data_IF_251253169743
#
_entry.id   IF_251253169743
#
_cell.length_a   1.000
_cell.length_b   1.000
_cell.length_c   1.000
_cell.angle_alpha   90.00
_cell.angle_beta   90.00
_cell.angle_gamma   90.00
#
_symmetry.space_group_name_H-M   'P 1'
#
loop_
_entity.id
_entity.type
_entity.pdbx_description
1 polymer ?
#
# COMPACT_ATOMS: atom_id res chain seq x y z
N UNK A 1 11.01 -26.65 11.73
CA UNK A 1 12.03 -25.90 10.81
C UNK A 1 12.58 -25.09 11.81
N UNK A 2 13.92 -24.88 12.17
CA UNK A 2 14.60 -24.36 12.67
C UNK A 2 14.58 -22.53 12.68
N UNK A 3 15.02 -22.05 13.77
CA UNK A 3 14.52 -20.37 13.14
C UNK A 3 15.60 -19.90 12.58
N UNK A 4 16.62 -20.52 12.17
CA UNK A 4 17.77 -20.27 10.86
C UNK A 4 17.13 -19.94 9.37
N UNK A 5 16.02 -21.22 9.39
CA UNK A 5 15.06 -21.06 8.25
C UNK A 5 13.81 -19.86 7.68
N UNK A 6 13.81 -19.46 8.65
CA UNK A 6 12.61 -18.18 8.54
C UNK A 6 13.39 -16.58 8.53
N UNK A 7 14.76 -16.79 9.11
CA UNK A 7 15.91 -15.68 8.93
C UNK A 7 16.44 -15.79 7.84
N UNK A 8 15.85 -16.46 7.08
CA UNK A 8 17.12 -17.21 5.72
C UNK A 8 17.00 -15.70 4.78
N UNK A 9 17.72 -14.58 4.05
CA UNK A 9 17.39 -14.12 3.29
C UNK A 9 16.68 -12.67 3.53
N UNK A 10 16.07 -12.47 5.08
CA UNK A 10 16.29 -11.64 5.65
C UNK A 10 16.91 -10.39 6.26
N UNK A 11 16.67 -9.58 5.77
CA UNK A 11 17.50 -8.30 6.14
C UNK A 11 16.78 -7.55 7.79
N UNK A 12 17.90 -7.25 8.46
CA UNK A 12 17.23 -6.54 9.98
C UNK A 12 17.94 -5.10 9.65
N UNK A 13 17.01 -3.94 9.32
CA UNK A 13 16.95 -2.98 9.44
C UNK A 13 18.09 -2.39 10.30
N UNK A 14 19.42 -1.23 10.11
CA UNK A 14 20.10 -0.95 11.24
C UNK A 14 20.22 0.91 10.68
N UNK A 15 19.00 1.37 10.55
CA UNK A 15 19.27 3.06 10.16
C UNK A 15 19.97 4.07 11.27
N UNK A 16 20.93 4.78 11.07
CA UNK A 16 21.64 5.47 11.56
C UNK A 16 21.35 6.75 11.70
N UNK A 17 20.22 7.69 11.59
CA UNK A 17 20.10 8.76 12.12
C UNK A 17 20.44 9.42 12.95
N UNK A 18 21.07 11.15 12.73
CA UNK A 18 21.41 11.72 13.55
C UNK A 18 20.80 12.97 13.96
N UNK A 19 20.92 12.87 15.47
CA UNK A 19 21.07 13.92 16.32
C UNK A 19 21.58 15.07 16.22
N UNK A 20 21.42 16.43 16.25
CA UNK A 20 22.60 17.39 16.53
C UNK A 20 21.98 18.88 15.85
N UNK A 21 23.12 19.77 15.63
CA UNK A 21 22.26 21.50 15.18
C UNK A 21 21.69 21.10 13.56
N UNK A 22 22.25 20.25 13.07
CA UNK A 22 21.64 20.08 11.24
C UNK A 22 19.85 19.50 11.79
N UNK A 23 20.17 18.88 12.41
CA UNK A 23 18.16 17.98 12.62
C UNK A 23 17.85 18.83 13.43
N UNK A 24 18.66 19.53 14.69
CA UNK A 24 17.51 21.58 14.97
C UNK A 24 17.31 22.25 14.19
N UNK A 25 18.12 22.93 13.36
CA UNK A 25 17.66 23.53 12.02
C UNK A 25 17.02 23.79 11.46
N UNK A 26 16.80 22.15 11.08
CA UNK A 26 15.89 21.84 9.69
C UNK A 26 14.76 21.48 10.51
N UNK A 27 14.27 21.25 11.71
CA UNK A 27 13.15 21.22 12.46
C UNK A 27 12.08 22.30 12.62
N UNK A 28 13.68 22.96 13.07
CA UNK A 28 13.12 24.73 13.67
C UNK A 28 12.29 25.82 11.78
N UNK A 29 13.01 25.18 11.13
CA UNK A 29 12.94 25.90 9.66
C UNK A 29 11.48 25.26 9.35
N UNK A 30 11.39 23.70 9.40
CA UNK A 30 9.60 23.43 9.37
C UNK A 30 8.32 23.44 10.14
N UNK A 31 8.72 23.71 11.61
CA UNK A 31 7.77 24.30 12.15
C UNK A 31 7.33 25.69 12.29
N UNK A 32 8.36 26.70 11.91
CA UNK A 32 8.25 27.99 11.24
C UNK A 32 7.06 28.21 10.15
N UNK A 33 7.87 27.17 9.40
CA UNK A 33 6.93 27.08 8.12
C UNK A 33 5.45 26.52 8.41
N UNK A 34 5.32 25.68 9.11
CA UNK A 34 3.85 25.07 9.44
C UNK A 34 3.20 26.01 10.09
N UNK A 35 3.55 26.53 11.15
CA UNK A 35 3.13 27.78 11.94
C UNK A 35 2.55 28.88 10.99
N UNK A 36 3.17 29.41 10.23
CA UNK A 36 2.91 30.34 9.50
C UNK A 36 1.59 29.89 8.01
N UNK A 37 1.43 28.92 8.02
CA UNK A 37 0.34 28.18 7.62
C UNK A 37 -0.77 27.80 7.90
N UNK A 38 -0.91 27.62 9.45
CA UNK A 38 -1.82 26.96 10.17
C UNK A 38 -2.72 28.40 10.72
N UNK A 39 -3.75 28.73 10.55
CA UNK A 39 -4.27 29.68 11.32
C UNK A 39 -5.04 28.34 11.80
N UNK A 40 -4.60 28.87 13.56
CA UNK A 40 -4.84 27.93 14.40
C UNK A 40 -6.65 28.06 14.88
N UNK A 41 -7.44 29.30 14.66
CA UNK A 41 -8.09 29.63 14.28
C UNK A 41 -9.53 28.95 13.46
N UNK A 42 -9.04 28.43 12.24
CA UNK A 42 -9.84 27.40 11.30
C UNK A 42 -9.63 26.24 11.08
N UNK A 43 -8.56 25.91 11.79
CA UNK A 43 -7.78 24.41 11.44
C UNK A 43 -9.44 23.23 11.93
N UNK A 44 -9.86 22.96 11.35
CA UNK A 44 -10.83 21.61 11.56
C UNK A 44 -9.98 20.42 12.23
N UNK A 45 -10.42 19.50 12.93
CA UNK A 45 -9.95 18.25 13.20
C UNK A 45 -9.78 17.25 11.88
N UNK A 46 -8.21 16.99 11.73
CA UNK A 46 -8.38 15.88 10.92
C UNK A 46 -8.91 14.75 10.76
N UNK A 47 -9.87 14.35 9.64
CA UNK A 47 -10.97 13.44 10.12
C UNK A 47 -10.56 12.22 10.39
N UNK A 48 -9.72 11.94 9.25
CA UNK A 48 -8.93 10.48 9.32
C UNK A 48 -7.68 10.29 10.92
N UNK A 49 -7.85 11.25 12.15
CA UNK A 49 -7.19 10.73 13.50
C UNK A 49 -8.56 10.91 14.18
N UNK A 50 -9.76 10.68 14.07
CA UNK A 50 -10.71 11.10 14.71
C UNK A 50 -12.05 9.83 14.82
N UNK A 51 -12.71 9.48 16.10
CA UNK A 51 -13.66 8.98 16.13
C UNK A 51 -12.60 7.24 15.55
N UNK A 52 -13.39 6.75 14.71
CA UNK A 52 -12.88 5.22 14.99
C UNK A 52 -11.18 4.89 13.37
N UNK A 53 -11.23 6.26 13.45
CA UNK A 53 -10.26 6.48 12.67
C UNK A 53 -8.94 6.57 13.68
N UNK A 54 -8.94 7.25 14.70
CA UNK A 54 -8.28 7.78 15.48
C UNK A 54 -7.19 6.49 15.68
N UNK A 55 -6.01 6.32 16.56
CA UNK A 55 -4.78 6.10 16.32
C UNK A 55 -5.09 5.35 17.53
N UNK A 56 -4.56 3.94 17.75
CA UNK A 56 -4.46 2.82 18.69
C UNK A 56 -3.05 3.19 19.41
N UNK A 57 -2.99 3.67 20.28
CA UNK A 57 -1.80 4.13 20.81
C UNK A 57 -1.21 3.01 21.34
N UNK A 58 -1.83 1.84 21.94
CA UNK A 58 -0.91 1.28 22.53
C UNK A 58 -0.91 -0.40 22.01
N UNK A 59 -0.25 -0.81 21.95
CA UNK A 59 -0.15 -2.76 21.79
C UNK A 59 -0.76 -3.41 22.79
N UNK A 60 -1.22 -4.27 21.86
CA UNK A 60 -2.01 -5.44 23.16
C UNK A 60 -1.49 -6.79 22.76
N UNK A 61 -0.67 -6.62 23.84
CA UNK A 61 0.09 -8.40 24.31
C UNK A 61 -1.06 -9.54 23.93
N UNK A 62 -0.50 -11.11 23.89
CA UNK A 62 -1.78 -11.87 23.42
C UNK A 62 -2.65 -12.58 24.71
N UNK A 63 -3.69 -11.76 24.05
CA UNK A 63 -4.83 -12.15 24.59
C UNK A 63 -5.46 -13.17 24.43
N UNK A 64 -5.82 -14.25 25.52
CA UNK A 64 -6.73 -14.97 25.30
C UNK A 64 -7.98 -14.66 26.36
N UNK A 65 -8.78 -16.07 25.98
CA UNK A 65 -9.92 -16.02 27.16
C UNK A 65 -10.74 -14.62 26.86
N UNK A 66 -10.90 -14.21 25.41
CA UNK A 66 -11.98 -13.35 24.45
C UNK A 66 -13.08 -13.94 25.07
N UNK A 67 -13.89 -13.14 25.33
CA UNK A 67 -15.35 -13.56 25.40
C UNK A 67 -16.60 -13.79 24.25
N UNK A 68 -16.73 -14.63 23.85
CA UNK A 68 -17.12 -15.38 23.07
C UNK A 68 -18.74 -15.99 23.02
N UNK A 69 -19.51 -14.84 22.08
CA UNK A 69 -21.32 -15.50 21.99
C UNK A 69 -21.00 -16.38 20.68
N UNK A 70 -21.85 -17.59 21.42
CA UNK A 70 -22.03 -18.48 20.29
C UNK A 70 -21.05 -19.71 20.28
N UNK A 71 -20.46 -20.09 19.54
CA UNK A 71 -19.38 -21.19 19.48
C UNK A 71 -18.12 -21.37 18.10
N UNK A 72 -17.13 -20.90 18.50
CA UNK A 72 -15.79 -21.14 17.64
C UNK A 72 -15.68 -22.50 16.97
N UNK A 73 -16.29 -22.72 15.95
CA UNK A 73 -15.39 -24.05 15.27
C UNK A 73 -13.97 -24.81 15.28
N UNK A 74 -14.42 -26.16 15.73
CA UNK A 74 -13.16 -26.44 16.57
C UNK A 74 -11.84 -26.98 15.15
N UNK A 75 -12.54 -26.85 14.21
CA UNK A 75 -12.00 -27.27 12.60
C UNK A 75 -11.13 -26.25 12.88
N UNK A 76 -11.50 -24.64 12.98
CA UNK A 76 -10.56 -23.41 12.85
C UNK A 76 -9.12 -23.77 13.62
N UNK A 77 -8.03 -23.61 12.67
CA UNK A 77 -6.71 -23.72 13.71
C UNK A 77 -5.72 -22.87 11.99
N UNK A 78 -5.29 -21.60 12.74
CA UNK A 78 -4.70 -20.51 12.13
C UNK A 78 -5.13 -19.21 12.54
N UNK A 79 -4.46 -18.17 12.19
CA UNK A 79 -4.67 -16.79 12.00
C UNK A 79 -4.93 -16.08 11.47
N UNK A 80 -6.06 -15.29 11.51
CA UNK A 80 -6.50 -13.77 10.72
C UNK A 80 -5.66 -12.89 11.37
N UNK A 81 -5.34 -12.14 9.98
CA UNK A 81 -4.46 -11.24 9.70
C UNK A 81 -5.09 -10.48 9.34
N UNK A 82 -4.62 -8.61 9.75
CA UNK A 82 -5.54 -7.82 9.23
C UNK A 82 -3.87 -6.74 9.37
N UNK A 83 -3.68 -5.67 8.53
CA UNK A 83 -2.48 -4.78 8.18
C UNK A 83 -3.57 -3.17 8.24
N UNK A 84 -3.21 -2.04 8.75
CA UNK A 84 -3.62 -1.01 8.80
C UNK A 84 -2.93 0.31 8.99
N UNK A 85 -2.91 1.25 8.90
CA UNK A 85 -2.35 2.67 9.10
C UNK A 85 -2.83 3.08 10.41
N UNK A 86 -1.71 3.09 11.27
CA UNK A 86 -1.82 3.70 12.66
C UNK A 86 -0.50 4.21 13.24
N UNK A 87 -0.75 5.96 13.12
CA UNK A 87 0.48 7.16 13.56
C UNK A 87 0.73 6.78 14.65
N UNK A 88 1.99 6.51 14.62
CA UNK A 88 2.62 6.20 16.23
C UNK A 88 2.72 7.70 17.29
N UNK A 89 3.59 8.56 15.88
CA UNK A 89 3.41 10.22 16.72
C UNK A 89 2.35 11.11 15.56
N UNK A 90 2.21 11.72 16.17
CA UNK A 90 0.94 13.37 16.19
C UNK A 90 1.71 13.69 14.46
N UNK A 91 1.08 13.55 13.34
CA UNK A 91 1.79 14.57 11.90
C UNK A 91 1.84 15.70 12.55
N UNK A 92 3.07 16.21 11.61
CA UNK A 92 3.57 17.37 11.76
C UNK A 92 2.52 18.75 11.03
N UNK A 93 2.16 17.96 9.94
CA UNK A 93 1.30 19.20 8.64
C UNK A 93 0.06 18.34 8.75
N UNK A 94 0.42 18.04 7.19
CA UNK A 94 -0.76 17.42 6.32
C UNK A 94 -0.83 15.66 6.74
N UNK A 95 -2.05 14.61 6.79
CA UNK A 95 -2.08 13.47 7.32
C UNK A 95 -3.52 13.01 6.41
N UNK A 96 -2.80 12.04 5.36
CA UNK A 96 -3.73 11.14 4.93
C UNK A 96 -4.46 10.28 5.19
N UNK A 97 -5.17 9.61 4.98
CA UNK A 97 -5.40 7.89 6.31
C UNK A 97 -4.50 6.67 5.26
N UNK A 98 -3.66 6.74 4.30
CA UNK A 98 -2.82 6.01 3.97
C UNK A 98 -1.46 6.74 4.77
N UNK A 99 -1.13 7.24 5.16
CA UNK A 99 -0.04 7.57 5.82
C UNK A 99 0.69 6.98 7.20
N UNK A 100 -0.46 6.66 8.12
CA UNK A 100 0.13 5.78 9.64
C UNK A 100 0.31 4.53 9.13
N UNK A 101 1.68 4.27 10.48
CA UNK A 101 1.98 3.29 10.31
C UNK A 101 1.48 1.75 10.51
N UNK A 102 2.44 0.98 9.83
CA UNK A 102 1.69 -0.08 9.76
C UNK A 102 1.51 -0.72 11.13
N UNK A 103 0.40 -1.06 11.79
CA UNK A 103 -0.35 -1.61 12.63
C UNK A 103 -0.95 -3.15 12.28
N UNK A 104 -0.30 -4.46 12.59
CA UNK A 104 -1.14 -5.67 12.49
C UNK A 104 -1.86 -5.82 13.73
N UNK A 105 -3.13 -6.36 13.31
CA UNK A 105 -4.18 -7.06 14.54
C UNK A 105 -4.50 -8.38 14.01
N UNK A 106 -3.86 -9.33 14.91
CA UNK A 106 -4.25 -10.78 14.73
C UNK A 106 -5.13 -11.65 15.61
N UNK A 107 -5.74 -12.44 14.75
CA UNK A 107 -6.68 -13.19 15.83
C UNK A 107 -6.46 -14.40 15.45
N UNK A 108 -5.54 -15.13 16.07
CA UNK A 108 -5.66 -16.61 16.26
C UNK A 108 -6.66 -17.53 16.84
N UNK A 109 -7.31 -18.87 16.28
CA UNK A 109 -8.06 -19.53 16.45
C UNK A 109 -7.37 -20.71 16.59
N UNK A 110 -7.90 -21.39 17.78
CA UNK A 110 -7.35 -23.16 17.54
C UNK A 110 -8.40 -23.61 18.65
N UNK A 111 -8.32 -24.72 18.14
CA UNK A 111 -9.33 -25.55 19.54
C UNK A 111 -10.41 -24.90 20.45
N UNK A 112 -11.26 -23.92 19.30
CA UNK A 112 -12.11 -23.60 19.78
C UNK A 112 -12.22 -22.55 20.94
N UNK A 113 -10.81 -21.74 20.91
CA UNK A 113 -10.33 -20.69 21.71
C UNK A 113 -9.80 -19.34 20.81
N UNK A 114 -10.03 -18.02 21.15
CA UNK A 114 -9.55 -17.45 20.25
C UNK A 114 -8.06 -16.72 21.05
N UNK A 115 -7.28 -15.83 20.17
CA UNK A 115 -6.15 -15.13 21.21
C UNK A 115 -5.90 -13.82 20.41
N UNK A 116 -6.33 -12.66 20.81
CA UNK A 116 -6.13 -11.38 20.48
C UNK A 116 -4.68 -10.74 20.30
N UNK A 117 -3.98 -9.54 19.47
CA UNK A 117 -2.54 -9.45 19.76
C UNK A 117 -2.85 -8.29 18.40
N UNK A 118 -2.06 -6.83 18.80
CA UNK A 118 -1.58 -6.03 17.79
C UNK A 118 -0.12 -5.38 18.21
N UNK A 119 0.50 -5.42 17.02
CA UNK A 119 2.14 -5.19 17.18
C UNK A 119 1.74 -4.23 15.94
N UNK A 120 3.10 -2.67 15.96
CA UNK A 120 3.38 -2.18 14.84
C UNK A 120 4.36 -2.65 14.21
N UNK A 121 4.15 -2.74 13.33
CA UNK A 121 5.23 -2.97 12.01
C UNK A 121 6.74 -2.52 12.45
N UNK A 122 7.45 -3.31 12.94
CA UNK A 122 9.04 -2.15 12.98
C UNK A 122 9.73 -2.23 11.83
N UNK A 123 9.19 -0.96 11.26
CA UNK A 123 10.00 -0.32 10.06
C UNK A 123 11.06 0.65 10.10
N UNK A 124 12.00 0.85 9.51
CA UNK A 124 13.23 1.47 9.56
C UNK A 124 12.87 2.59 9.60
N UNK A 125 11.66 3.11 9.00
CA UNK A 125 10.83 4.34 9.57
C UNK A 125 10.88 4.65 10.61
N UNK A 126 9.97 3.82 11.51
CA UNK A 126 9.08 3.60 12.44
C UNK A 126 10.17 4.05 13.54
N UNK A 127 11.38 2.57 13.20
CA UNK A 127 12.65 3.00 14.21
C UNK A 127 13.52 4.66 14.25
N UNK A 128 13.50 4.96 12.81
CA UNK A 128 13.80 6.59 13.44
C UNK A 128 12.83 7.22 14.12
N UNK A 129 11.82 6.93 13.74
CA UNK A 129 10.43 8.33 14.26
C UNK A 129 10.89 7.66 16.03
N UNK A 130 10.67 7.00 16.71
CA UNK A 130 11.20 6.69 17.80
C UNK A 130 12.36 7.38 18.37
N UNK A 131 13.37 6.99 17.43
CA UNK A 131 14.99 7.84 18.05
C UNK A 131 14.70 9.34 18.18
N UNK A 132 13.59 9.81 17.21
CA UNK A 132 13.64 11.20 17.14
C UNK A 132 12.39 11.51 18.47
N UNK A 133 11.44 10.78 18.62
CA UNK A 133 10.28 11.09 19.72
C UNK A 133 9.32 11.86 18.79
N UNK A 134 9.37 11.53 17.78
CA UNK A 134 8.38 12.42 16.51
C UNK A 134 8.10 12.37 15.12
N UNK A 135 6.92 12.22 14.64
CA UNK A 135 6.99 12.19 13.45
C UNK A 135 8.39 13.10 12.61
N UNK A 136 9.24 12.57 11.39
CA UNK A 136 9.74 13.16 10.96
C UNK A 136 9.71 12.73 9.10
N UNK A 137 9.00 11.71 8.30
CA UNK A 137 8.93 11.57 7.48
C UNK A 137 8.02 12.01 6.60
N UNK A 138 8.06 13.07 5.45
CA UNK A 138 6.80 13.44 4.28
C UNK A 138 6.14 12.30 4.54
N UNK A 139 4.83 13.30 4.65
CA UNK A 139 3.18 12.08 4.52
C UNK A 139 2.64 12.14 3.15
N UNK A 140 1.73 11.77 2.37
CA UNK A 140 0.93 12.06 1.43
C UNK A 140 0.23 13.14 1.49
N UNK A 141 -0.43 13.02 2.93
CA UNK A 141 -1.33 14.61 3.41
C UNK A 141 -0.31 15.97 2.94
N UNK A 142 0.59 15.72 3.12
CA UNK A 142 1.61 16.89 2.95
C UNK A 142 1.95 17.49 1.57
N UNK A 143 1.66 16.67 0.78
CA UNK A 143 2.12 16.80 -1.03
C UNK A 143 0.90 17.58 -1.94
N UNK A 144 1.02 19.03 -1.22
CA UNK A 144 -0.13 19.75 -2.12
C UNK A 144 0.27 20.76 -1.91
N UNK A 145 0.58 21.68 -3.48
CA UNK A 145 0.71 22.70 -3.68
C UNK A 145 2.50 22.94 -3.55
N UNK A 146 2.77 24.71 -3.10
CA UNK A 146 4.25 24.73 -3.01
C UNK A 146 4.27 24.80 -1.44
N UNK A 147 4.01 24.26 -0.81
CA UNK A 147 4.10 23.91 0.82
C UNK A 147 4.71 22.35 0.90
N UNK A 148 3.84 21.30 0.09
CA UNK A 148 3.93 20.22 -0.37
C UNK A 148 5.68 19.95 -0.94
N UNK A 149 6.09 21.14 -2.14
CA UNK A 149 7.21 21.22 -2.75
C UNK A 149 8.48 21.21 -1.22
N UNK A 150 7.97 22.30 -0.78
CA UNK A 150 8.74 22.97 0.46
C UNK A 150 9.04 21.35 1.61
N UNK A 151 7.91 20.43 1.74
CA UNK A 151 7.76 19.42 2.42
C UNK A 151 8.63 18.41 1.90
N UNK A 152 9.08 17.66 0.30
CA UNK A 152 9.45 17.22 -0.17
C UNK A 152 11.22 17.45 -0.09
N UNK A 153 11.46 19.15 -0.37
CA UNK A 153 12.87 19.46 -0.11
C UNK A 153 13.37 19.32 1.10
N UNK A 154 12.32 19.93 1.98
CA UNK A 154 12.80 19.08 3.91
C UNK A 154 13.40 17.93 3.94
N UNK A 155 12.72 16.88 3.28
CA UNK A 155 12.87 15.49 3.40
C UNK A 155 14.54 15.06 2.75
N UNK A 156 14.40 15.65 1.72
CA UNK A 156 15.56 15.70 0.76
C UNK A 156 17.02 15.86 1.47
N UNK A 157 16.56 17.63 2.01
CA UNK A 157 17.49 17.83 3.14
C UNK A 157 17.77 17.25 4.14
N UNK A 158 16.79 16.83 5.08
CA UNK A 158 17.40 15.47 5.64
C UNK A 158 17.95 14.42 5.38
N UNK A 159 17.75 13.69 4.24
CA UNK A 159 18.69 12.98 3.95
C UNK A 159 20.19 13.17 3.48
N UNK A 160 20.34 14.65 3.24
CA UNK A 160 21.70 14.83 2.76
C UNK A 160 22.46 15.02 3.49
N UNK A 161 21.83 15.55 4.87
CA UNK A 161 22.57 16.07 6.32
C UNK A 161 22.69 14.92 7.04
N UNK A 162 22.54 13.38 6.60
CA UNK A 162 22.18 12.31 7.68
C UNK A 162 21.43 12.69 9.05
N UNK A 163 20.51 13.47 9.03
CA UNK A 163 19.26 13.34 9.96
C UNK A 163 18.33 12.30 9.87
N UNK A 164 18.12 11.87 8.49
CA UNK A 164 17.16 10.10 8.05
C UNK A 164 18.39 9.40 7.27
N UNK A 165 17.67 8.41 7.77
CA UNK A 165 18.73 7.23 6.68
C UNK A 165 17.94 6.47 5.63
N UNK A 166 17.66 6.87 4.72
CA UNK A 166 16.43 5.94 4.08
C UNK A 166 17.34 4.99 3.02
N UNK A 167 18.24 3.87 3.57
CA UNK A 167 19.03 3.19 3.16
C UNK A 167 18.01 1.85 2.88
N UNK A 168 17.21 1.74 4.24
CA UNK A 168 16.29 0.50 4.38
C UNK A 168 14.93 0.90 3.75
N UNK A 169 14.78 2.13 3.44
CA UNK A 169 13.19 2.63 2.50
C UNK A 169 12.66 3.30 3.88
N UNK A 170 11.35 4.24 2.96
CA UNK A 170 10.61 4.66 3.96
C UNK A 170 9.46 4.70 4.10
N UNK A 171 8.90 3.46 4.09
CA UNK A 171 7.24 2.85 4.03
C UNK A 171 7.05 2.70 5.27
N UNK A 172 6.09 2.36 5.32
CA UNK A 172 4.84 1.99 6.67
C UNK A 172 4.60 0.85 6.82
N UNK A 173 4.67 -0.03 5.48
CA UNK A 173 3.91 -1.03 6.11
C UNK A 173 2.67 -1.74 5.91
N UNK A 174 1.83 -0.61 5.71
CA UNK A 174 0.73 -0.65 6.06
C UNK A 174 -0.92 -0.82 5.48
N UNK A 175 -0.19 -1.21 4.15
CA UNK A 175 -1.14 -1.68 3.00
C UNK A 175 -2.02 -2.94 3.26
N UNK A 176 -0.99 -4.24 3.47
CA UNK A 176 -1.58 -5.15 2.78
C UNK A 176 -0.46 -6.55 3.56
N UNK A 177 -1.19 -7.73 3.72
CA UNK A 177 -0.50 -8.78 3.90
C UNK A 177 -0.17 -9.55 3.35
N UNK A 178 0.49 -10.72 3.21
CA UNK A 178 0.65 -11.93 1.89
C UNK A 178 1.19 -13.32 2.79
N UNK A 179 1.41 -13.99 2.28
CA UNK A 179 1.95 -15.17 3.21
C UNK A 179 2.76 -15.94 1.73
N UNK A 180 3.59 -16.40 1.77
CA UNK A 180 4.70 -16.86 0.95
C UNK A 180 5.39 -18.10 0.90
N UNK A 181 6.10 -19.08 0.70
CA UNK A 181 7.03 -19.52 1.46
C UNK A 181 7.34 -19.22 2.34
N UNK A 182 6.70 -19.41 3.78
CA UNK A 182 7.05 -19.97 4.92
C UNK A 182 6.71 -18.27 5.73
N UNK A 183 6.84 -17.44 4.45
CA UNK A 183 7.23 -15.71 5.44
C UNK A 183 5.66 -15.38 5.52
N UNK A 184 4.81 -14.52 6.14
CA UNK A 184 4.00 -13.48 6.20
C UNK A 184 4.89 -11.94 6.33
N UNK A 185 4.49 -11.34 5.10
CA UNK A 185 4.97 -10.41 4.46
C UNK A 185 4.15 -8.71 4.74
N UNK A 186 4.18 -7.73 5.36
CA UNK A 186 3.54 -6.73 5.31
C UNK A 186 4.12 -6.03 4.24
N UNK A 187 3.65 -5.32 3.43
CA UNK A 187 3.67 -4.28 2.14
C UNK A 187 3.66 -3.66 2.44
N UNK A 188 4.04 -2.41 1.42
CA UNK A 188 3.42 -1.09 1.35
C UNK A 188 4.04 -0.18 -0.26
N UNK A 189 3.27 -0.02 -0.84
CA UNK A 189 2.80 0.71 -2.59
C UNK A 189 4.81 0.62 -2.60
N UNK A 190 5.45 1.64 -2.00
CA UNK A 190 6.67 2.35 -1.88
C UNK A 190 8.03 1.78 -1.30
N UNK A 191 8.14 0.47 -1.33
CA UNK A 191 9.06 -0.33 -0.11
C UNK A 191 9.01 -1.59 -0.44
N UNK A 192 10.17 -2.15 0.02
CA UNK A 192 10.19 -3.61 0.45
C UNK A 192 9.04 -4.24 1.46
N UNK A 193 8.82 -5.85 1.19
CA UNK A 193 7.73 -6.40 2.18
C UNK A 193 9.23 -6.18 3.78
N UNK A 194 8.44 -6.25 4.78
CA UNK A 194 9.11 -6.66 6.07
C UNK A 194 8.28 -8.36 6.40
N UNK A 195 9.44 -9.07 6.81
CA UNK A 195 9.17 -10.16 7.21
C UNK A 195 7.98 -10.04 8.86
N UNK A 196 7.24 -10.99 8.73
CA UNK A 196 6.49 -10.54 10.66
C UNK A 196 6.46 -11.99 10.40
N UNK A 197 6.70 -12.35 11.53
CA UNK A 197 6.22 -13.67 12.42
C UNK A 197 5.46 -13.44 13.00
N UNK A 198 4.69 -14.74 13.75
CA UNK A 198 3.81 -15.41 14.30
C UNK A 198 4.48 -16.40 15.15
N UNK A 199 4.60 -16.23 16.60
CA UNK A 199 5.21 -16.68 17.74
C UNK A 199 3.71 -18.26 18.12
N UNK A 200 4.71 -18.64 18.82
CA UNK A 200 3.69 -19.69 19.07
C UNK A 200 2.76 -19.37 20.39
N UNK A 201 3.04 -18.68 21.36
CA UNK A 201 1.92 -17.73 22.20
C UNK A 201 1.11 -17.15 20.91
N UNK A 202 0.81 -16.87 20.04
CA UNK A 202 0.60 -16.03 19.12
C UNK A 202 0.72 -14.34 19.06
N UNK A 203 2.15 -14.02 19.54
CA UNK A 203 2.92 -12.57 19.39
C UNK A 203 2.98 -12.41 18.10
N UNK A 204 3.47 -11.57 17.59
CA UNK A 204 4.33 -11.37 16.18
C UNK A 204 5.14 -10.55 16.36
N UNK A 205 6.18 -10.70 15.58
CA UNK A 205 7.49 -10.38 15.83
C UNK A 205 8.28 -9.89 14.52
N UNK A 206 8.53 -8.37 14.19
CA UNK A 206 8.82 -8.13 12.86
C UNK A 206 10.40 -8.81 12.95
N UNK A 207 10.87 -9.25 11.74
CA UNK A 207 12.05 -9.98 11.64
C UNK A 207 13.27 -9.15 10.81
N UNK A 208 12.27 -8.31 9.75
CA UNK A 208 13.16 -7.55 9.24
C UNK A 208 12.50 -7.58 7.78
N UNK A 209 13.30 -6.55 7.09
CA UNK A 209 13.25 -6.55 5.04
C UNK A 209 13.41 -7.58 4.43
N UNK A 210 12.69 -7.97 3.33
CA UNK A 210 12.97 -9.02 2.27
C UNK A 210 13.63 -8.20 0.90
N UNK A 211 15.21 -8.18 0.47
CA UNK A 211 15.31 -8.00 -0.67
C UNK A 211 15.70 -9.09 -1.71
N UNK A 212 15.26 -10.29 -1.27
CA UNK A 212 15.63 -11.51 -1.90
C UNK A 212 16.89 -11.58 -2.58
N UNK A 213 18.07 -11.66 -1.89
CA UNK A 213 19.44 -11.77 -2.34
C UNK A 213 20.00 -10.44 -2.93
N UNK A 214 19.33 -9.54 -2.49
CA UNK A 214 19.67 -8.32 -3.47
C UNK A 214 19.11 -7.68 -4.83
N UNK A 215 18.46 -8.91 -4.93
CA UNK A 215 17.43 -9.14 -6.36
C UNK A 215 16.51 -8.05 -6.51
N UNK A 216 15.93 -7.94 -5.36
CA UNK A 216 14.58 -6.57 -5.29
C UNK A 216 15.72 -4.96 -5.08
N UNK A 217 15.18 -4.65 -6.05
CA UNK A 217 15.84 -2.77 -6.52
C UNK A 217 14.72 -1.84 -6.66
N UNK A 218 13.30 -2.45 -6.58
CA UNK A 218 12.56 -1.69 -7.09
C UNK A 218 11.61 -1.57 -6.22
N UNK A 219 10.49 -0.56 -5.79
CA UNK A 219 9.42 -0.96 -4.69
C UNK A 219 8.77 -2.39 -5.40
N UNK A 220 7.76 -3.00 -4.04
CA UNK A 220 6.81 -3.71 -4.27
C UNK A 220 5.89 -3.72 -3.85
N UNK A 221 4.82 -4.63 -4.70
CA UNK A 221 3.20 -3.70 -5.02
C UNK A 221 3.20 -4.78 -3.60
N UNK A 222 1.70 -3.85 -2.84
CA UNK A 222 1.18 -4.71 -1.83
C UNK A 222 -0.22 -5.12 -2.58
N UNK A 223 -0.30 -5.86 -3.43
CA UNK A 223 -0.99 -6.44 -4.30
C UNK A 223 -0.95 -8.14 -4.81
N UNK A 224 0.30 -8.30 -4.80
CA UNK A 224 1.13 -9.63 -5.30
C UNK A 224 -0.78 -10.80 -5.36
N UNK A 225 -0.27 -11.50 -6.42
CA UNK A 225 -1.05 -12.51 -6.36
C UNK A 225 -0.36 -14.08 -6.64
N UNK A 226 -0.97 -14.69 -5.81
CA UNK A 226 -0.04 -16.32 -5.81
C UNK A 226 -0.89 -16.88 -6.69
N UNK A 227 -0.34 -17.81 -7.49
CA UNK A 227 -1.19 -19.14 -7.94
C UNK A 227 -1.73 -20.26 -7.17
N UNK A 228 -2.52 -21.01 -7.01
CA UNK A 228 -2.98 -21.93 -5.70
C UNK A 228 -2.68 -23.22 -6.65
N UNK A 229 -2.09 -23.21 -7.67
CA UNK A 229 -1.88 -24.57 -8.28
C UNK A 229 -0.39 -24.78 -8.28
N UNK A 230 0.64 -23.57 -8.36
CA UNK A 230 2.22 -23.18 -8.81
C UNK A 230 2.82 -23.16 -7.34
N UNK A 231 1.67 -22.64 -6.90
CA UNK A 231 2.58 -21.50 -5.24
C UNK A 231 3.29 -20.51 -5.65
N UNK A 232 3.55 -20.29 -6.74
CA UNK A 232 4.05 -19.21 -7.42
C UNK A 232 3.63 -17.63 -7.27
N UNK A 233 4.43 -16.79 -6.63
CA UNK A 233 3.94 -15.30 -6.28
C UNK A 233 4.41 -14.22 -7.90
N UNK A 234 3.27 -13.82 -7.81
CA UNK A 234 3.20 -13.19 -9.34
C UNK A 234 3.41 -11.45 -8.59
N UNK A 235 4.07 -11.00 -8.56
CA UNK A 235 4.61 -9.34 -8.18
C UNK A 235 5.08 -8.08 -9.15
N UNK A 236 5.00 -7.11 -9.20
CA UNK A 236 5.26 -5.84 -9.65
C UNK A 236 5.94 -4.62 -8.67
N UNK A 237 6.64 -3.87 -9.10
CA UNK A 237 6.95 -2.93 -8.63
C UNK A 237 6.50 -1.61 -9.53
N UNK A 238 6.23 0.13 -9.19
CA UNK A 238 5.94 1.13 -10.10
C UNK A 238 6.97 2.08 -9.73
N UNK A 239 7.30 2.66 -10.35
CA UNK A 239 8.21 3.79 -10.13
C UNK A 239 8.24 5.26 -10.36
N UNK A 240 8.40 6.27 -9.93
CA UNK A 240 8.72 7.36 -10.55
C UNK A 240 9.70 8.04 -11.59
N UNK A 241 10.70 7.02 -12.07
CA UNK A 241 11.53 6.83 -12.71
C UNK A 241 11.80 5.75 -13.36
N UNK A 242 12.32 5.41 -14.58
CA UNK A 242 12.35 4.96 -15.57
C UNK A 242 12.88 3.21 -14.79
N UNK A 243 12.72 2.19 -15.37
CA UNK A 243 11.32 2.02 -15.76
C UNK A 243 10.32 1.91 -14.76
N UNK A 244 9.33 2.84 -15.14
CA UNK A 244 7.78 3.08 -14.22
C UNK A 244 7.09 1.59 -13.94
N UNK A 245 7.36 0.57 -14.57
CA UNK A 245 6.78 -0.71 -13.85
C UNK A 245 7.49 -1.94 -14.10
N UNK A 246 8.21 -2.15 -13.40
CA UNK A 246 8.61 -3.67 -12.91
C UNK A 246 8.27 -5.00 -12.72
N UNK A 247 7.50 -5.85 -13.72
CA UNK A 247 7.38 -7.02 -13.07
C UNK A 247 8.04 -8.34 -13.00
N UNK A 248 7.78 -9.24 -11.58
CA UNK A 248 8.29 -10.14 -11.28
C UNK A 248 7.62 -11.32 -11.23
N UNK A 249 8.09 -12.57 -11.07
CA UNK A 249 7.67 -14.12 -10.27
C UNK A 249 8.55 -14.38 -8.98
N UNK A 250 8.24 -14.92 -8.64
CA UNK A 250 8.56 -15.11 -7.69
C UNK A 250 8.33 -17.16 -7.34
N UNK A 251 9.25 -17.87 -7.41
CA UNK A 251 9.15 -19.15 -7.26
C UNK A 251 8.42 -19.75 -5.57
N UNK A 252 7.76 -20.72 -6.03
CA UNK A 252 7.57 -21.38 -4.44
C UNK A 252 8.38 -21.60 -3.41
N UNK A 253 9.22 -21.31 -3.97
CA UNK A 253 10.70 -22.05 -3.30
C UNK A 253 11.13 -20.45 -2.58
N UNK A 254 10.58 -19.18 -3.01
CA UNK A 254 11.10 -17.97 -2.57
C UNK A 254 12.17 -17.19 -3.50
N UNK A 255 12.59 -17.94 -4.72
CA UNK A 255 13.44 -17.33 -5.40
C UNK A 255 12.93 -16.37 -6.45
N UNK A 256 13.23 -15.43 -6.50
CA UNK A 256 12.54 -14.13 -7.18
C UNK A 256 13.20 -14.24 -8.69
N UNK A 257 12.53 -14.18 -9.60
CA UNK A 257 13.10 -14.61 -11.15
C UNK A 257 13.70 -13.41 -11.80
N UNK A 258 14.48 -13.25 -12.91
CA UNK A 258 15.04 -12.04 -13.63
C UNK A 258 13.34 -10.74 -13.58
N UNK A 259 13.82 -9.43 -13.77
CA UNK A 259 13.19 -8.93 -13.86
C UNK A 259 12.25 -8.71 -15.69
N UNK A 260 10.92 -8.37 -15.87
CA UNK A 260 10.70 -7.88 -17.09
C UNK A 260 10.39 -5.98 -16.83
N UNK A 261 10.71 -5.22 -17.16
CA UNK A 261 10.54 -4.12 -17.13
C UNK A 261 9.13 -3.94 -18.50
N UNK A 262 7.91 -3.21 -17.53
CA UNK A 262 6.95 -3.05 -18.56
C UNK A 262 7.00 -1.48 -18.92
N UNK A 263 6.87 -1.22 -20.61
CA UNK A 263 6.94 0.34 -20.87
C UNK A 263 5.66 0.79 -20.86
N UNK A 264 5.38 1.94 -19.97
CA UNK A 264 4.23 2.79 -20.07
C UNK A 264 4.54 4.21 -20.22
N UNK A 265 4.07 5.00 -21.06
CA UNK A 265 4.22 6.15 -21.37
C UNK A 265 4.70 7.54 -20.28
N UNK A 266 3.92 7.33 -19.10
CA UNK A 266 4.28 8.18 -18.06
C UNK A 266 4.33 7.28 -16.84
N UNK A 267 5.06 8.11 -15.62
CA UNK A 267 4.41 7.47 -14.07
C UNK A 267 3.23 7.91 -13.88
N UNK A 268 2.52 6.58 -13.76
CA UNK A 268 1.33 6.54 -12.83
C UNK A 268 1.10 5.91 -11.57
N UNK A 269 0.23 6.21 -10.98
CA UNK A 269 -0.32 4.91 -9.60
C UNK A 269 -0.82 4.07 -10.38
N UNK A 270 -0.12 2.82 -10.04
CA UNK A 270 -0.58 0.96 -10.13
C UNK A 270 -0.57 0.52 -8.88
N UNK A 271 -2.23 0.44 -8.57
CA UNK A 271 -2.08 0.29 -7.02
C UNK A 271 -2.06 -1.49 -7.20
N UNK A 272 -2.85 -2.10 -8.16
CA UNK A 272 -3.36 -3.37 -7.94
C UNK A 272 -2.87 -3.45 -9.37
N UNK A 273 -2.83 -5.18 -9.66
CA UNK A 273 -2.82 -6.32 -11.13
C UNK A 273 -3.53 -7.41 -11.03
N UNK A 274 -3.99 -7.72 -12.01
CA UNK A 274 -4.40 -9.71 -12.32
C UNK A 274 -3.67 -10.21 -12.51
N UNK A 275 -3.82 -11.91 -12.61
CA UNK A 275 -3.52 -13.09 -13.05
C UNK A 275 -4.39 -13.83 -13.54
N UNK A 276 -4.69 -14.29 -14.48
CA UNK A 276 -5.33 -15.56 -15.11
C UNK A 276 -4.57 -16.93 -15.07
N UNK A 277 -5.10 -17.97 -15.62
CA UNK A 277 -3.78 -19.50 -15.65
C UNK A 277 -2.75 -18.74 -16.35
N UNK A 278 -2.68 -18.17 -17.90
CA UNK A 278 -1.70 -17.79 -18.39
C UNK A 278 -0.98 -16.30 -18.61
N UNK A 279 -1.88 -15.61 -18.17
CA UNK A 279 -1.32 -13.87 -17.91
C UNK A 279 -1.83 -13.52 -16.98
N UNK A 280 -0.59 -11.85 -17.05
CA UNK A 280 -0.43 -10.42 -15.72
C UNK A 280 -1.25 -9.77 -16.29
N UNK A 281 -1.98 -9.44 -15.84
CA UNK A 281 -2.93 -8.22 -16.39
C UNK A 281 -2.52 -6.55 -15.92
N UNK A 282 -2.07 -5.85 -16.38
CA UNK A 282 -1.58 -4.62 -16.23
C UNK A 282 -2.29 -3.51 -16.14
N UNK A 283 -2.64 -2.57 -15.25
CA UNK A 283 -3.38 -1.31 -15.34
C UNK A 283 -2.75 0.05 -15.90
N UNK A 284 -2.37 0.42 -16.49
CA UNK A 284 -2.19 1.52 -16.95
C UNK A 284 -3.43 2.25 -16.93
N UNK A 285 -3.49 3.55 -15.66
CA UNK A 285 -4.71 4.14 -15.68
C UNK A 285 -4.19 5.62 -15.21
N UNK A 286 -5.22 6.16 -15.62
CA UNK A 286 -4.69 7.20 -15.74
C UNK A 286 -4.77 8.78 -14.56
N UNK A 287 -3.69 8.31 -13.57
CA UNK A 287 -3.83 8.56 -12.05
C UNK A 287 -2.25 8.76 -12.25
N UNK A 288 -1.99 9.83 -12.60
CA UNK A 288 -0.51 10.25 -13.00
C UNK A 288 -0.15 11.16 -12.10
N UNK A 289 1.60 11.07 -11.70
CA UNK A 289 2.38 11.42 -10.88
C UNK A 289 2.95 12.88 -11.64
N UNK A 290 2.50 14.16 -11.04
CA UNK A 290 2.32 15.64 -11.11
C UNK A 290 3.40 16.33 -10.45
N UNK A 291 4.58 16.52 -9.97
CA UNK A 291 4.87 16.98 -9.09
C UNK A 291 5.60 18.88 -9.55
N UNK A 292 5.21 19.08 -11.06
CA UNK A 292 5.52 20.14 -11.93
C UNK A 292 4.29 21.04 -11.45
N UNK A 293 2.90 20.19 -11.61
CA UNK A 293 1.93 20.76 -11.37
C UNK A 293 1.09 21.05 -9.87
N UNK A 294 2.01 20.14 -9.39
CA UNK A 294 1.72 20.36 -7.72
C UNK A 294 2.18 21.70 -7.51
N UNK A 295 3.96 22.25 -7.77
CA UNK A 295 3.92 23.13 -7.62
C UNK A 295 3.31 24.70 -8.06
N UNK A 296 2.83 24.39 -9.59
CA UNK A 296 2.57 25.79 -10.44
C UNK A 296 0.69 26.24 -9.84
N UNK A 297 0.13 24.89 -9.59
CA UNK A 297 -1.36 25.15 -9.87
C UNK A 297 -1.55 24.77 -8.13
N UNK A 298 -1.15 24.26 -7.39
CA UNK A 298 -1.57 24.37 -5.91
C UNK A 298 -2.39 23.27 -5.85
N UNK A 299 -2.15 22.05 -6.51
CA UNK A 299 -2.62 20.67 -6.97
C UNK A 299 -1.77 19.83 -5.54
N UNK A 300 -2.41 18.58 -5.99
CA UNK A 300 -2.05 17.40 -4.69
C UNK A 300 -1.28 16.74 -6.12
N UNK A 301 -0.39 15.80 -5.38
CA UNK A 301 1.03 15.02 -6.03
C UNK A 301 0.44 13.73 -7.42
N UNK A 302 -0.98 13.34 -7.12
CA UNK A 302 -1.19 12.34 -7.91
C UNK A 302 -2.68 13.13 -8.41
N UNK A 303 -2.84 13.14 -9.50
CA UNK A 303 -3.43 13.73 -10.24
C UNK A 303 -4.11 12.48 -11.89
N UNK A 304 -5.61 12.52 -11.15
CA UNK A 304 -6.47 11.80 -12.80
C UNK A 304 -6.77 12.95 -13.51
N UNK A 305 -6.11 12.24 -14.74
CA UNK A 305 -6.29 12.68 -15.92
C UNK A 305 -7.87 12.33 -17.06
N UNK A 306 -8.93 13.07 -17.34
CA UNK A 306 -10.10 12.36 -17.37
C UNK A 306 -10.22 12.46 -18.97
N UNK A 307 -8.73 13.41 -19.83
CA UNK A 307 -8.66 13.26 -20.83
C UNK A 307 -7.92 11.70 -21.59
N UNK A 308 -7.27 11.18 -20.58
CA UNK A 308 -6.98 10.26 -21.43
C UNK A 308 -7.43 8.68 -21.10
N UNK A 309 -7.76 7.53 -21.97
CA UNK A 309 -8.06 6.13 -21.83
C UNK A 309 -7.31 5.99 -20.77
N UNK A 310 -8.05 4.49 -20.42
CA UNK A 310 -7.58 3.66 -19.48
C UNK A 310 -6.55 2.36 -20.77
N UNK A 311 -5.83 1.74 -20.21
CA UNK A 311 -5.41 0.59 -20.53
C UNK A 311 -5.17 -0.69 -20.35
N UNK A 312 -5.28 -1.65 -20.56
CA UNK A 312 -5.10 -3.26 -19.99
C UNK A 312 -3.90 -3.51 -21.00
N UNK A 313 -2.99 -4.05 -20.31
CA UNK A 313 -1.82 -4.56 -20.44
C UNK A 313 -1.46 -6.20 -20.31
N UNK A 314 -2.11 -6.58 -21.18
CA UNK A 314 -2.02 -8.68 -21.36
C UNK A 314 -0.86 -9.17 -21.31
N UNK A 315 0.11 -9.54 -20.72
CA UNK A 315 1.27 -10.16 -20.89
C UNK A 315 1.22 -11.73 -20.05
N UNK A 316 1.97 -13.07 -21.03
CA UNK A 316 1.94 -14.26 -20.77
C UNK A 316 2.92 -14.00 -19.64
N UNK A 317 2.65 -14.79 -18.66
CA UNK A 317 3.24 -15.02 -17.40
C UNK A 317 4.89 -15.21 -16.81
N UNK A 318 5.57 -15.68 -18.10
CA UNK A 318 6.72 -16.26 -18.24
C UNK A 318 7.44 -15.42 -19.00
N UNK A 319 7.31 -14.72 -19.73
CA UNK A 319 7.69 -14.00 -20.74
C UNK A 319 9.06 -13.40 -19.93
N UNK A 320 10.29 -13.30 -21.11
CA UNK A 320 11.06 -12.99 -20.47
C UNK A 320 11.81 -11.20 -20.70
N UNK A 321 10.32 -10.25 -21.42
CA UNK A 321 10.69 -9.17 -22.09
C UNK A 321 8.90 -9.16 -22.31
N UNK A 322 8.86 -7.41 -22.49
CA UNK A 322 7.41 -7.06 -22.76
C UNK A 322 6.64 -7.18 -24.02
N UNK A 323 7.49 -8.05 -25.20
CA UNK A 323 7.22 -7.81 -26.83
C UNK A 323 6.16 -8.40 -27.01
N UNK A 324 5.68 -9.54 -26.42
CA UNK A 324 4.27 -10.09 -26.69
C UNK A 324 3.08 -9.31 -25.60
N UNK A 325 3.35 -8.00 -25.14
CA UNK A 325 2.66 -7.61 -24.55
C UNK A 325 1.33 -7.12 -25.25
N UNK A 326 0.00 -7.10 -25.07
CA UNK A 326 -1.09 -6.43 -25.59
C UNK A 326 -1.23 -5.37 -24.77
N UNK A 327 -1.74 -4.60 -25.31
CA UNK A 327 -2.25 -3.38 -25.00
C UNK A 327 -3.72 -3.37 -25.56
N UNK A 328 -4.73 -3.24 -24.76
CA UNK A 328 -6.38 -2.86 -24.77
C UNK A 328 -6.95 -1.45 -24.11
N UNK A 329 -7.20 -0.48 -25.34
CA UNK A 329 -7.66 1.01 -24.80
C UNK A 329 -9.18 0.92 -24.23
N UNK A 330 -9.70 1.54 -22.89
CA UNK A 330 -10.90 0.94 -22.77
C UNK A 330 -10.88 2.78 -22.45
N UNK A 331 -12.63 3.06 -22.30
CA UNK A 331 -13.04 4.19 -21.84
C UNK A 331 -12.68 4.62 -20.53
N UNK A 332 -12.00 5.93 -20.03
CA UNK A 332 -11.77 6.62 -19.08
C UNK A 332 -12.33 6.17 -17.63
N UNK A 333 -11.57 5.32 -17.04
CA UNK A 333 -11.78 4.86 -15.78
C UNK A 333 -10.42 4.82 -14.51
N UNK A 334 -11.24 4.73 -13.55
CA UNK A 334 -9.57 4.37 -12.21
C UNK A 334 -9.89 3.04 -11.70
N UNK A 335 -9.46 2.49 -11.53
CA UNK A 335 -9.72 0.96 -10.32
C UNK A 335 -8.41 0.91 -9.33
N UNK A 336 -8.70 0.94 -8.12
CA UNK A 336 -7.86 0.71 -7.06
C UNK A 336 -7.96 -0.94 -7.19
N UNK A 337 -8.86 -1.79 -6.62
CA UNK A 337 -8.89 -3.50 -6.41
C UNK A 337 -9.64 -4.33 -7.35
N UNK A 338 -8.89 -5.04 -7.93
CA UNK A 338 -10.00 -6.40 -8.74
C UNK A 338 -10.24 -7.48 -7.70
N UNK A 339 -11.30 -7.82 -8.01
CA UNK A 339 -11.77 -9.16 -7.00
C UNK A 339 -10.73 -10.49 -7.89
N UNK A 340 -11.17 -10.99 -9.21
CA UNK A 340 -10.55 -11.51 -9.46
C UNK A 340 -10.23 -11.57 -11.25
N UNK A 341 -9.85 -12.11 -12.08
CA UNK A 341 -9.55 -12.64 -13.48
C UNK A 341 -9.29 -14.06 -13.64
N UNK A 342 -9.85 -14.35 -15.01
CA UNK A 342 -9.59 -15.88 -14.92
C UNK A 342 -9.98 -15.84 -17.15
N UNK A 343 -10.07 -17.05 -17.73
CA UNK A 343 -9.97 -17.46 -19.00
C UNK A 343 -10.73 -17.75 -19.22
N UNK A 344 -12.06 -17.29 -20.33
CA UNK A 344 -12.92 -17.84 -21.23
C UNK A 344 -12.27 -18.30 -22.69
N UNK A 345 -12.54 -18.77 -23.28
CA UNK A 345 -11.59 -19.40 -24.26
C UNK A 345 -10.93 -18.41 -24.75
N UNK A 346 -10.85 -17.62 -26.08
CA UNK A 346 -10.01 -16.92 -26.13
C UNK A 346 -10.16 -15.26 -25.65
N UNK A 347 -11.05 -15.28 -24.39
CA UNK A 347 -11.37 -14.05 -23.79
C UNK A 347 -10.57 -13.82 -22.35
N UNK A 348 -10.17 -12.66 -21.60
CA UNK A 348 -9.76 -12.76 -20.14
C UNK A 348 -10.71 -11.92 -19.52
N UNK A 349 -11.63 -12.49 -18.89
CA UNK A 349 -12.75 -12.00 -17.67
C UNK A 349 -12.05 -11.54 -16.88
N UNK A 350 -12.32 -9.94 -16.54
CA UNK A 350 -11.68 -9.23 -14.91
C UNK A 350 -13.09 -8.62 -14.10
N UNK A 351 -13.10 -8.77 -13.23
CA UNK A 351 -14.20 -8.35 -12.08
C UNK A 351 -13.22 -7.57 -11.16
N UNK A 352 -13.65 -6.27 -11.28
CA UNK A 352 -13.02 -4.86 -10.85
C UNK A 352 -14.05 -4.21 -10.41
N UNK A 353 -13.75 -3.25 -9.27
CA UNK A 353 -14.03 -2.23 -8.80
C UNK A 353 -13.93 -0.63 -9.35
N UNK A 354 -14.79 -0.48 -10.57
CA UNK A 354 -14.75 0.58 -11.35
C UNK A 354 -14.63 2.51 -10.55
N UNK A 355 -13.97 2.90 -11.02
CA UNK A 355 -14.25 4.68 -10.09
C UNK A 355 -14.10 5.71 -11.49
N UNK A 356 -14.90 6.78 -11.75
CA UNK A 356 -14.89 7.40 -12.73
C UNK A 356 -14.26 8.97 -11.73
N UNK A 357 -13.68 9.68 -12.49
CA UNK A 357 -12.83 11.11 -12.13
C UNK A 357 -12.87 11.22 -10.44
N UNK A 358 -11.95 10.09 -9.94
CA UNK A 358 -11.34 9.99 -8.85
C UNK A 358 -10.07 11.52 -9.00
N UNK A 359 -10.69 11.69 -7.16
CA UNK A 359 -10.09 12.99 -6.48
C UNK A 359 -9.02 12.45 -5.44
N UNK A 360 -8.21 12.57 -5.12
CA UNK A 360 -7.37 11.49 -4.00
C UNK A 360 -7.33 12.87 -2.81
N UNK A 361 -7.42 14.19 -3.37
CA UNK A 361 -7.62 15.33 -2.07
C UNK A 361 -8.66 15.40 -1.64
N UNK A 362 -9.33 15.17 -2.53
CA UNK A 362 -11.15 15.12 -1.84
C UNK A 362 -11.41 13.74 -1.34
N UNK A 363 -11.03 12.87 -1.47
CA UNK A 363 -11.28 11.48 -0.17
C UNK A 363 -10.49 12.04 0.88
N UNK A 364 -9.42 12.79 1.21
CA UNK A 364 -9.09 13.19 2.08
C UNK A 364 -9.11 14.47 3.13
N UNK A 365 -10.49 15.27 2.53
CA UNK A 365 -11.04 16.20 2.96
C UNK A 365 -11.98 15.65 3.92
N UNK A 366 -12.53 16.54 4.80
CA UNK A 366 -14.04 16.15 5.52
C UNK A 366 -14.83 15.53 4.31
N UNK A 367 -15.61 14.24 4.64
CA UNK A 367 -16.92 14.27 3.84
C UNK A 367 -17.68 15.36 4.31
N UNK A 368 -18.34 15.83 3.07
CA UNK A 368 -19.22 16.95 3.29
C UNK A 368 -20.47 15.58 2.99
N UNK A 369 -21.32 16.66 4.14
CA UNK A 369 -22.40 15.78 4.44
C UNK A 369 -23.38 15.74 3.08
N UNK A 370 -23.21 16.18 1.84
CA UNK A 370 -23.75 15.88 1.08
C UNK A 370 -23.17 15.40 -0.13
N UNK A 371 -22.83 13.91 -0.22
CA UNK A 371 -23.18 12.43 -1.21
C UNK A 371 -24.30 13.13 -1.85
N UNK A 372 -24.31 13.63 -2.66
CA UNK A 372 -25.31 13.18 -3.49
C UNK A 372 -25.08 12.10 -4.07
N UNK A 373 -26.37 11.51 -3.77
CA UNK A 373 -26.33 9.85 -4.06
C UNK A 373 -26.30 9.99 -5.91
N UNK A 374 -25.71 9.61 -6.34
CA UNK A 374 -25.34 9.22 -7.63
C UNK A 374 -26.15 8.22 -8.35
N UNK A 375 -27.72 7.53 -7.18
CA UNK A 375 -28.26 6.40 -7.61
C UNK A 375 -27.51 5.16 -7.43
N UNK A 376 -27.25 4.53 -5.99
CA UNK A 376 -27.07 3.70 -5.55
C UNK A 376 -28.48 2.34 -5.72
N UNK A 377 -28.65 1.47 -6.80
CA UNK A 377 -29.33 0.66 -6.49
C UNK A 377 -28.34 -0.45 -6.46
N UNK A 378 -27.81 -0.97 -5.42
CA UNK A 378 -27.75 -2.31 -4.86
C UNK A 378 -28.82 -3.11 -4.78
N UNK A 379 -28.50 -4.41 -6.01
CA UNK A 379 -29.29 -5.68 -5.84
C UNK A 379 -28.32 -6.69 -5.26
N UNK A 380 -28.91 -6.53 -3.60
CA UNK A 380 -28.62 -8.01 -2.42
C UNK A 380 -29.54 -7.56 -1.36
N UNK A 381 -30.95 -8.37 -1.35
CA UNK A 381 -31.58 -7.83 -0.27
C UNK A 381 -30.76 -7.98 1.27
N UNK A 382 -31.53 -7.55 2.67
CA UNK A 382 -30.94 -7.08 3.11
C UNK A 382 -30.25 -7.18 4.70
N UNK A 383 -29.61 -6.36 5.03
CA UNK A 383 -28.92 -6.10 6.61
C UNK A 383 -26.90 -6.46 7.14
N UNK A 384 -26.80 -5.26 6.95
CA UNK A 384 -25.64 -5.08 7.69
C UNK A 384 -25.29 -3.56 7.46
N UNK A 385 -24.59 -2.55 8.50
CA UNK A 385 -24.65 -1.20 8.42
C UNK A 385 -23.21 -1.10 7.38
N UNK A 386 -23.38 -0.11 6.71
CA UNK A 386 -22.21 0.36 6.00
C UNK A 386 -20.97 0.91 7.20
N UNK A 387 -20.07 0.05 6.53
CA UNK A 387 -18.36 0.45 6.93
C UNK A 387 -17.70 1.13 5.43
N UNK A 388 -17.44 2.13 5.45
CA UNK A 388 -16.82 3.05 4.34
C UNK A 388 -15.78 2.63 3.26
N UNK A 389 -15.41 1.51 2.94
CA UNK A 389 -15.09 1.29 1.78
C UNK A 389 -15.26 2.93 0.79
N UNK A 390 -14.42 2.73 0.33
CA UNK A 390 -14.45 4.06 -1.04
C UNK A 390 -15.56 3.79 -2.15
N UNK A 391 -16.63 4.58 -2.15
CA UNK A 391 -17.76 4.09 -2.73
C UNK A 391 -17.55 3.76 -4.33
N UNK A 392 -17.69 2.36 -4.69
CA UNK A 392 -17.77 1.02 -5.66
C UNK A 392 -18.92 2.16 -6.60
N UNK A 393 -18.93 2.89 -7.74
CA UNK A 393 -19.96 3.34 -8.42
C UNK A 393 -20.37 2.04 -9.12
N UNK A 394 -19.75 1.41 -9.46
CA UNK A 394 -19.99 0.01 -10.41
C UNK A 394 -19.17 -1.33 -9.94
N UNK A 395 -19.48 -2.47 -9.68
CA UNK A 395 -18.97 -4.06 -10.52
C UNK A 395 -18.85 -3.78 -11.43
N UNK A 396 -17.81 -4.03 -12.58
CA UNK A 396 -17.79 -4.21 -13.64
C UNK A 396 -17.00 -5.57 -13.95
N UNK A 397 -17.81 -6.53 -14.99
CA UNK A 397 -17.00 -7.57 -15.58
C UNK A 397 -16.27 -7.14 -16.91
N UNK A 398 -15.01 -7.05 -17.00
CA UNK A 398 -14.39 -6.82 -18.23
C UNK A 398 -14.28 -8.10 -18.98
N UNK A 399 -14.61 -7.84 -20.31
CA UNK A 399 -14.45 -8.85 -21.23
C UNK A 399 -12.83 -8.72 -22.24
N UNK A 400 -11.64 -8.92 -22.40
CA UNK A 400 -11.01 -8.83 -23.48
C UNK A 400 -10.66 -10.16 -24.34
N UNK A 401 -11.14 -9.60 -25.81
CA UNK A 401 -10.67 -10.54 -26.24
C UNK A 401 -9.36 -10.73 -27.01
N UNK A 402 -8.61 -11.79 -26.75
CA UNK A 402 -7.23 -11.96 -27.26
C UNK A 402 -7.39 -12.59 -28.86
N UNK A 403 -8.46 -12.70 -29.71
CA UNK A 403 -8.19 -13.02 -31.23
C UNK A 403 -8.13 -11.82 -32.18
N UNK A 404 -8.56 -10.44 -31.42
CA UNK A 404 -8.81 -9.35 -32.15
C UNK A 404 -7.44 -8.83 -33.20
N UNK A 405 -7.52 -8.99 -34.61
CA UNK A 405 -6.57 -8.60 -35.48
C UNK A 405 -6.71 -7.30 -34.85
N UNK A 406 -5.49 -6.07 -35.60
CA UNK A 406 -5.57 -5.04 -35.23
C UNK A 406 -6.48 -3.88 -35.91
#
# INVERSE_FOLDING_TARGET
>A
MGQDAERKGVVVPAPRPRKGVASWAVDLLERLAVRLRHDDKKAQPLPWLSGNFAPVPDETPPAAGLPVRGHLPKCLNGEFVRVGPNPKFAPVAGYHWFDGDGMIHAMRIKDGKATYVSRYVKTSRLEQEEYFGGAKFTKIGDLKGVFGLFMVLMQELRKKLNVLDATYGIGTANTALIYHHGKLMALSESDKPYVVKILEDGDLQTLGLLDYDKRLKHPFTAHPKIDPFTDEMFTFGYSHEHPYCTYRVITKDGIMLDPVPITIPESVMMHDFAITENYSIFMDLPMFFRPKEMAKNGEFIYKFDPTKKARFGILQRYEKDEKTIRWFELPNCFIFHNANAWEEGDEVILITCRLNNLDLDQVNGHQSDQLEDPGNELYVYPQYQPFILIPCNQILALMLYLSGTR
#
